data_IF_480033489115
#
_entry.id   IF_480033489115
#
_cell.length_a   1.000
_cell.length_b   1.000
_cell.length_c   1.000
_cell.angle_alpha   90.00
_cell.angle_beta   90.00
_cell.angle_gamma   90.00
#
_symmetry.space_group_name_H-M   'P 1'
#
loop_
_entity.id
_entity.type
_entity.pdbx_description
1 polymer ?
#
# COMPACT_ATOMS: atom_id res chain seq x y z
N UNK A 1 11.11 -21.44 -3.14
CA UNK A 1 11.91 -20.72 -3.85
C UNK A 1 12.40 -20.80 -5.02
N UNK A 2 12.28 -20.22 -6.27
CA UNK A 2 12.86 -20.69 -7.26
C UNK A 2 14.12 -20.57 -7.54
N UNK A 3 15.26 -20.87 -8.32
CA UNK A 3 16.63 -21.04 -8.55
C UNK A 3 17.07 -19.80 -9.09
N UNK A 4 18.21 -18.91 -8.92
CA UNK A 4 18.66 -18.08 -9.84
C UNK A 4 18.47 -18.17 -10.89
N UNK A 5 19.25 -19.08 -11.66
CA UNK A 5 18.86 -19.20 -12.99
C UNK A 5 17.61 -19.91 -13.70
N UNK A 6 16.33 -20.47 -13.17
CA UNK A 6 15.45 -19.81 -13.39
C UNK A 6 14.79 -18.98 -13.35
N UNK A 7 15.18 -18.07 -12.47
CA UNK A 7 14.27 -16.49 -12.53
C UNK A 7 15.21 -15.75 -13.58
N UNK A 8 15.99 -15.94 -14.46
CA UNK A 8 16.82 -15.04 -15.42
C UNK A 8 16.33 -15.87 -16.39
N UNK A 9 15.93 -16.67 -16.62
CA UNK A 9 15.72 -17.33 -17.95
C UNK A 9 14.25 -16.61 -17.63
N UNK A 10 13.17 -17.48 -16.90
CA UNK A 10 11.76 -16.18 -16.90
C UNK A 10 12.34 -14.56 -17.45
N UNK A 11 13.32 -13.94 -16.72
CA UNK A 11 13.51 -12.77 -16.87
C UNK A 11 13.71 -12.15 -18.62
N UNK A 12 14.78 -13.15 -18.94
CA UNK A 12 14.96 -13.21 -20.59
C UNK A 12 14.14 -13.65 -21.54
N UNK A 13 13.13 -14.60 -21.34
CA UNK A 13 11.46 -14.69 -21.93
C UNK A 13 11.25 -13.03 -21.86
N UNK A 14 10.91 -12.33 -21.03
CA UNK A 14 10.38 -11.13 -20.99
C UNK A 14 10.98 -9.81 -21.24
N UNK A 15 12.26 -9.64 -21.60
CA UNK A 15 13.01 -9.06 -22.17
C UNK A 15 12.78 -8.51 -23.18
N UNK A 16 13.13 -6.72 -23.84
CA UNK A 16 12.40 -6.58 -25.12
C UNK A 16 13.19 -6.56 -25.85
N UNK A 17 13.02 -7.19 -27.23
CA UNK A 17 13.61 -7.68 -28.37
C UNK A 17 13.52 -7.16 -29.18
N UNK A 18 14.43 -6.60 -30.27
CA UNK A 18 14.59 -5.63 -31.64
C UNK A 18 14.01 -5.91 -32.16
N UNK A 19 12.69 -5.38 -32.65
CA UNK A 19 11.39 -5.62 -33.35
C UNK A 19 11.66 -4.54 -34.56
N UNK A 20 11.88 -5.13 -35.80
CA UNK A 20 12.08 -4.22 -37.01
C UNK A 20 12.76 -2.29 -36.52
N UNK A 21 13.78 -2.45 -35.82
CA UNK A 21 14.41 -1.25 -35.85
C UNK A 21 14.22 -0.34 -34.91
N UNK A 22 12.77 -0.67 -34.04
CA UNK A 22 12.09 0.22 -33.26
C UNK A 22 12.21 0.23 -31.39
N UNK A 23 13.07 -0.62 -31.10
CA UNK A 23 13.31 -1.18 -30.02
C UNK A 23 14.73 -1.36 -29.83
N UNK A 24 15.13 -1.01 -28.83
CA UNK A 24 16.48 -1.31 -28.45
C UNK A 24 16.97 -2.60 -27.58
N UNK A 25 17.66 -3.92 -28.09
CA UNK A 25 17.79 -4.82 -27.30
C UNK A 25 18.16 -3.95 -25.92
N UNK A 26 17.73 -5.19 -25.27
CA UNK A 26 17.59 -5.19 -23.12
C UNK A 26 18.82 -6.33 -23.33
N UNK A 27 19.36 -5.72 -22.32
CA UNK A 27 20.18 -6.84 -21.74
C UNK A 27 20.10 -7.03 -20.32
N UNK A 28 19.83 -8.19 -19.62
CA UNK A 28 19.92 -7.98 -17.87
C UNK A 28 21.58 -8.04 -17.66
N UNK A 29 21.43 -6.93 -16.62
CA UNK A 29 22.88 -6.58 -15.73
C UNK A 29 22.96 -7.17 -14.80
N UNK A 30 21.43 -7.41 -13.65
CA UNK A 30 21.90 -8.41 -12.77
C UNK A 30 20.52 -8.97 -12.72
N UNK A 31 20.48 -10.00 -11.46
CA UNK A 31 19.57 -10.62 -11.35
C UNK A 31 20.09 -10.99 -9.58
N UNK A 32 19.19 -10.52 -8.58
CA UNK A 32 19.68 -10.18 -7.31
C UNK A 32 18.24 -11.02 -6.62
N UNK A 33 18.59 -12.22 -5.36
CA UNK A 33 17.23 -12.60 -4.75
C UNK A 33 17.46 -11.48 -3.69
N UNK A 34 16.54 -10.95 -3.30
CA UNK A 34 16.13 -10.02 -2.37
C UNK A 34 15.03 -10.46 -1.17
N UNK A 35 15.23 -10.11 -0.06
CA UNK A 35 13.54 -10.49 1.01
C UNK A 35 13.42 -9.33 1.29
N UNK A 36 11.62 -9.09 0.44
CA UNK A 36 10.47 -7.93 1.17
C UNK A 36 10.43 -8.18 2.17
N UNK A 37 10.49 -7.41 3.29
CA UNK A 37 9.62 -7.18 4.64
C UNK A 37 7.88 -7.35 4.34
N UNK A 38 7.16 -8.04 4.56
CA UNK A 38 5.93 -7.57 4.68
C UNK A 38 5.25 -8.00 6.16
N UNK A 39 3.91 -7.54 6.73
CA UNK A 39 3.60 -7.47 8.01
C UNK A 39 2.40 -8.20 7.82
N UNK A 40 2.02 -9.24 8.25
CA UNK A 40 0.63 -9.98 8.78
C UNK A 40 0.57 -9.10 10.07
N UNK A 41 -1.09 -8.85 9.90
CA UNK A 41 -1.87 -8.28 10.68
C UNK A 41 -2.76 -8.64 11.29
N UNK A 42 -3.41 -8.60 12.10
CA UNK A 42 -4.32 -9.15 12.77
C UNK A 42 -5.02 -7.93 13.57
N UNK A 43 -6.30 -7.37 13.40
CA UNK A 43 -7.01 -6.12 13.91
C UNK A 43 -8.07 -6.65 14.31
N UNK A 44 -8.85 -6.16 15.29
CA UNK A 44 -10.12 -6.26 15.89
C UNK A 44 -10.97 -4.90 15.79
N UNK A 45 -11.55 -5.06 15.24
CA UNK A 45 -12.36 -3.77 15.69
C UNK A 45 -14.04 -4.01 15.63
N UNK A 46 -15.28 -3.03 15.61
CA UNK A 46 -16.38 -2.85 16.24
C UNK A 46 -17.03 -3.22 15.02
N UNK A 47 -17.66 -3.75 14.29
CA UNK A 47 -18.39 -3.10 13.04
C UNK A 47 -20.08 -3.69 12.41
N UNK A 48 -20.74 -3.86 11.85
CA UNK A 48 -21.92 -3.81 11.66
C UNK A 48 -22.73 -2.91 11.30
N UNK A 49 -24.02 -2.65 10.51
CA UNK A 49 -24.61 -1.49 10.03
C UNK A 49 -25.74 -1.45 11.05
N UNK A 50 -26.50 -2.88 11.70
CA UNK A 50 -27.58 -3.14 12.24
C UNK A 50 -27.17 -3.58 13.18
N UNK A 51 -26.03 -4.74 13.66
CA UNK A 51 -25.98 -4.83 14.99
C UNK A 51 -24.31 -4.65 14.80
N UNK A 52 -23.77 -3.78 15.93
CA UNK A 52 -22.55 -3.84 16.58
C UNK A 52 -22.12 -4.95 16.96
N UNK A 53 -21.21 -5.73 16.28
CA UNK A 53 -20.55 -6.88 16.25
C UNK A 53 -18.50 -6.62 16.53
N UNK A 54 -18.06 -7.37 17.39
CA UNK A 54 -16.86 -7.57 17.55
C UNK A 54 -16.35 -8.62 15.93
N UNK A 55 -15.38 -8.18 15.40
CA UNK A 55 -15.01 -8.59 14.27
C UNK A 55 -13.79 -9.01 14.30
N UNK A 56 -12.64 -9.30 13.49
CA UNK A 56 -11.36 -9.34 13.43
C UNK A 56 -11.11 -9.52 11.71
N UNK A 57 -10.30 -8.70 11.30
CA UNK A 57 -9.83 -8.60 10.43
C UNK A 57 -8.17 -9.22 10.17
N UNK A 58 -8.06 -10.03 8.73
CA UNK A 58 -6.11 -10.58 8.84
C UNK A 58 -5.61 -10.18 7.49
N UNK A 59 -5.03 -9.63 7.41
CA UNK A 59 -4.17 -9.27 5.82
C UNK A 59 -2.59 -9.01 6.42
N UNK A 60 -2.19 -9.30 5.35
CA UNK A 60 -0.74 -8.63 5.02
C UNK A 60 -0.96 -7.49 4.26
N UNK A 61 0.74 -6.69 4.77
CA UNK A 61 0.37 -5.40 3.82
C UNK A 61 2.36 -5.53 4.33
N UNK A 62 2.70 -4.58 2.55
CA UNK A 62 4.11 -4.68 1.95
C UNK A 62 4.94 -3.41 3.09
N UNK A 63 5.73 -3.73 3.66
CA UNK A 63 6.81 -3.43 4.49
C UNK A 63 7.69 -1.86 3.95
N UNK A 64 7.41 -2.07 3.39
CA UNK A 64 7.67 -0.59 2.07
C UNK A 64 7.45 0.24 1.75
N UNK A 65 5.95 -0.14 1.29
CA UNK A 65 4.54 1.05 0.50
C UNK A 65 3.39 0.83 1.28
N UNK A 66 3.32 0.08 2.10
CA UNK A 66 2.21 -0.21 3.16
C UNK A 66 1.13 -0.48 1.90
N UNK A 67 0.95 -1.05 1.01
CA UNK A 67 0.06 -1.71 0.26
C UNK A 67 -0.40 -3.22 0.92
N UNK A 68 -1.48 -2.78 0.52
CA UNK A 68 -2.24 -4.63 0.72
C UNK A 68 -1.84 -5.97 0.14
N UNK A 69 -1.46 -6.70 0.79
CA UNK A 69 -0.69 -7.95 -0.28
C UNK A 69 -1.69 -9.56 -0.12
N UNK A 70 -1.82 -9.73 -1.57
CA UNK A 70 -3.25 -10.64 -1.27
C UNK A 70 -1.96 -12.44 -1.71
N UNK A 71 -2.03 -13.29 -1.06
CA UNK A 71 -1.24 -14.00 -1.27
C UNK A 71 -2.15 -15.33 -1.42
N UNK A 72 -2.10 -15.48 -3.05
CA UNK A 72 -2.71 -16.80 -3.33
C UNK A 72 -2.29 -17.42 -5.14
N UNK A 73 -1.89 -18.47 -4.93
CA UNK A 73 -0.45 -18.88 -5.92
C UNK A 73 0.16 -18.02 -6.73
N UNK A 74 0.96 -17.25 -6.08
CA UNK A 74 1.93 -16.12 -6.62
C UNK A 74 1.42 -14.64 -5.67
N UNK A 75 2.21 -13.27 -4.84
CA UNK A 75 2.23 -12.38 -4.81
C UNK A 75 1.23 -11.76 -5.38
N UNK A 76 0.50 -10.53 -5.07
CA UNK A 76 -0.38 -9.57 -6.25
C UNK A 76 -0.84 -8.50 -4.89
N UNK A 77 -0.28 -7.80 -5.18
CA UNK A 77 0.09 -6.02 -4.77
C UNK A 77 -1.67 -5.50 -5.67
N UNK A 78 -2.25 -5.03 -3.98
CA UNK A 78 -3.60 -4.35 -4.22
C UNK A 78 -2.99 -2.90 -3.36
N UNK A 79 -4.13 -1.83 -4.16
CA UNK A 79 -3.80 -0.42 -3.45
C UNK A 79 -4.31 -0.81 -2.39
N UNK A 80 -3.98 0.13 -1.06
CA UNK A 80 -3.71 0.12 0.30
C UNK A 80 -3.29 1.43 1.25
N UNK A 81 -2.58 1.37 2.15
CA UNK A 81 -2.39 2.58 2.75
C UNK A 81 -1.45 3.37 2.75
N UNK A 82 -0.39 3.32 1.50
CA UNK A 82 0.93 3.71 1.40
C UNK A 82 0.67 5.93 1.37
N UNK A 83 -0.73 5.97 0.98
CA UNK A 83 -0.66 7.61 0.47
C UNK A 83 -1.20 7.89 2.26
N UNK A 84 -1.73 7.22 3.01
CA UNK A 84 -2.04 7.17 4.80
C UNK A 84 -1.04 7.23 5.73
N UNK A 85 0.05 6.16 5.50
CA UNK A 85 1.26 6.83 5.87
C UNK A 85 2.49 7.61 6.60
N UNK A 86 2.27 8.14 7.60
CA UNK A 86 3.30 9.66 7.92
C UNK A 86 2.04 10.66 8.34
N UNK A 87 0.64 10.28 8.05
CA UNK A 87 -0.74 11.46 8.46
C UNK A 87 -0.97 10.87 9.67
N UNK A 88 -1.54 12.19 10.47
CA UNK A 88 -2.08 11.86 12.09
C UNK A 88 -3.19 11.09 11.71
N UNK A 89 -3.80 10.90 12.72
CA UNK A 89 -4.88 10.39 12.76
C UNK A 89 -6.44 11.23 12.76
N UNK A 90 -5.97 12.21 12.41
CA UNK A 90 -7.31 13.39 12.49
C UNK A 90 -7.18 13.36 10.86
N UNK A 91 -5.60 13.55 10.22
CA UNK A 91 -5.97 13.59 8.70
C UNK A 91 -6.39 12.49 7.81
N UNK A 92 -5.84 11.47 8.46
CA UNK A 92 -6.24 10.09 7.83
C UNK A 92 -8.20 10.14 8.25
N UNK A 93 -8.69 10.37 9.32
CA UNK A 93 -10.12 10.44 9.19
C UNK A 93 -10.49 11.46 8.56
N UNK A 94 -10.26 12.45 8.38
CA UNK A 94 -10.80 13.68 7.49
C UNK A 94 -10.55 13.27 5.77
N UNK A 95 -9.48 12.72 5.21
CA UNK A 95 -9.01 12.23 3.89
C UNK A 95 -10.15 11.04 3.52
N UNK A 96 -10.63 10.08 5.24
CA UNK A 96 -11.09 9.28 4.48
C UNK A 96 -13.23 9.52 4.30
N UNK A 97 -13.30 10.54 5.00
CA UNK A 97 -14.45 11.26 5.31
C UNK A 97 -14.83 11.54 3.49
N UNK A 98 -13.61 12.30 2.96
CA UNK A 98 -14.06 12.91 1.57
C UNK A 98 -13.69 12.50 0.40
N UNK A 99 -13.28 10.65 0.64
CA UNK A 99 -13.16 9.62 -0.14
C UNK A 99 -14.55 9.50 -1.31
N UNK A 100 -15.82 9.81 -0.72
CA UNK A 100 -16.69 9.79 -1.20
C UNK A 100 -17.08 11.12 -1.85
N UNK A 101 -16.41 11.76 -2.13
CA UNK A 101 -16.48 13.48 -2.75
C UNK A 101 -16.22 14.18 -2.43
N UNK A 102 -16.02 15.57 -2.81
CA UNK A 102 -15.94 16.99 -2.02
C UNK A 102 -16.74 17.31 -1.06
N UNK A 103 -16.48 18.33 0.10
CA UNK A 103 -17.24 18.53 1.24
C UNK A 103 -16.51 19.55 1.87
N UNK A 104 -17.45 20.47 2.15
CA UNK A 104 -16.89 21.66 3.24
C UNK A 104 -16.44 21.04 4.01
N UNK A 105 -15.78 22.42 4.72
CA UNK A 105 -15.55 22.14 6.30
C UNK A 105 -16.15 21.89 7.75
N UNK A 106 -17.60 22.68 7.38
CA UNK A 106 -18.68 22.12 8.03
C UNK A 106 -18.79 20.78 7.77
N UNK A 107 -18.90 20.05 6.82
CA UNK A 107 -19.56 18.74 6.12
C UNK A 107 -19.02 17.77 7.22
N UNK A 108 -17.37 18.52 6.63
CA UNK A 108 -16.53 17.53 7.02
C UNK A 108 -16.50 17.01 8.72
N UNK A 109 -16.61 18.35 9.27
CA UNK A 109 -16.50 18.62 10.91
C UNK A 109 -17.91 17.62 11.56
N UNK A 110 -19.34 17.45 10.44
CA UNK A 110 -19.92 17.13 11.06
C UNK A 110 -19.94 15.26 11.04
N UNK A 111 -19.31 14.93 9.98
CA UNK A 111 -19.46 14.07 9.57
C UNK A 111 -18.00 13.19 10.60
N UNK A 112 -16.65 13.71 10.42
CA UNK A 112 -15.88 13.16 11.50
C UNK A 112 -15.95 13.39 12.92
N UNK A 113 -16.80 14.18 13.26
CA UNK A 113 -16.70 14.77 14.89
C UNK A 113 -15.74 15.11 15.73
N UNK A 114 -14.54 15.57 14.63
CA UNK A 114 -13.87 16.51 15.14
C UNK A 114 -13.95 17.79 15.68
N UNK A 115 -13.05 18.62 16.49
CA UNK A 115 -13.32 19.95 16.62
C UNK A 115 -12.29 20.94 15.22
N UNK A 116 -13.36 22.39 15.36
CA UNK A 116 -12.99 23.06 14.06
C UNK A 116 -11.66 23.33 13.56
N UNK A 117 -10.40 23.21 14.51
CA UNK A 117 -9.71 23.66 14.98
C UNK A 117 -8.65 22.56 14.55
N UNK A 118 -8.86 21.39 15.05
CA UNK A 118 -8.75 20.07 14.92
C UNK A 118 -8.72 20.08 13.02
N UNK A 119 -9.98 19.83 12.88
CA UNK A 119 -9.99 19.61 10.93
C UNK A 119 -9.35 20.60 10.13
N UNK A 120 -9.43 22.05 10.65
CA UNK A 120 -8.34 23.06 10.16
C UNK A 120 -6.93 22.76 9.80
N UNK A 121 -6.61 22.13 10.98
CA UNK A 121 -4.80 21.61 10.95
C UNK A 121 -4.86 20.47 9.99
N UNK A 122 -6.08 18.99 9.83
CA UNK A 122 -6.11 18.04 9.27
C UNK A 122 -5.77 18.67 7.71
N UNK A 123 -6.57 19.53 7.43
CA UNK A 123 -6.83 19.85 5.81
C UNK A 123 -5.73 20.77 5.52
N UNK A 124 -4.89 21.83 6.20
CA UNK A 124 -3.78 22.07 5.91
C UNK A 124 -2.37 21.24 6.17
N UNK A 125 -2.74 20.53 6.44
CA UNK A 125 -1.50 19.10 6.84
C UNK A 125 -2.00 18.79 5.01
N UNK A 126 -3.17 18.20 5.09
CA UNK A 126 -3.41 17.23 3.63
C UNK A 126 -3.18 18.15 2.16
N UNK A 127 -3.76 19.72 2.38
CA UNK A 127 -2.94 19.86 1.28
C UNK A 127 -1.63 20.10 0.99
N UNK A 128 -1.22 20.47 2.09
CA UNK A 128 0.42 20.29 2.14
C UNK A 128 0.88 19.03 1.69
N UNK A 129 0.59 18.32 1.93
CA UNK A 129 1.25 16.49 1.41
C UNK A 129 0.52 16.21 -0.04
N UNK A 130 -0.02 17.14 -0.34
CA UNK A 130 -1.38 17.03 -1.88
C UNK A 130 -2.26 15.97 -2.10
N UNK A 131 -2.78 15.66 -0.51
CA UNK A 131 -4.15 14.53 -0.86
C UNK A 131 -5.00 15.11 -0.97
N UNK A 132 -4.83 16.51 -0.83
CA UNK A 132 -6.68 16.99 -1.29
C UNK A 132 -6.32 18.46 -1.83
N UNK A 133 -7.01 18.84 -2.70
CA UNK A 133 -7.15 20.27 -3.19
C UNK A 133 -8.19 21.15 -2.67
N UNK A 134 -8.14 21.96 -3.23
CA UNK A 134 -9.63 23.35 -2.91
C UNK A 134 -10.12 23.78 -3.85
N UNK A 135 -11.54 23.88 -3.88
CA UNK A 135 -12.00 24.20 -5.06
C UNK A 135 -12.86 25.06 -4.58
N UNK A 136 -13.33 26.25 -5.45
CA UNK A 136 -14.52 27.49 -4.74
C UNK A 136 -15.55 27.30 -5.62
N UNK A 137 -16.42 27.17 -5.12
CA UNK A 137 -17.79 26.68 -5.73
C UNK A 137 -18.77 28.23 -6.44
N UNK A 138 -19.74 28.47 -6.85
CA UNK A 138 -20.36 29.00 -7.76
C UNK A 138 -20.86 30.17 -6.39
N UNK A 139 -21.80 29.97 -5.25
CA UNK A 139 -21.44 30.44 -3.75
C UNK A 139 -20.40 30.68 -2.91
N UNK A 140 -18.92 31.00 -3.55
CA UNK A 140 -18.07 31.12 -3.15
C UNK A 140 -17.68 30.59 -1.96
N UNK A 141 -18.45 29.21 -1.29
CA UNK A 141 -17.88 28.36 -0.34
C UNK A 141 -16.81 27.33 -0.93
N UNK A 142 -15.42 27.14 -0.14
CA UNK A 142 -14.70 26.39 -0.60
C UNK A 142 -15.10 24.92 0.08
N UNK A 143 -14.74 23.93 -1.25
CA UNK A 143 -14.77 22.57 -1.30
C UNK A 143 -13.81 21.87 -1.63
N UNK A 144 -13.72 20.78 0.04
CA UNK A 144 -11.84 20.26 -0.21
C UNK A 144 -12.61 18.93 -0.99
N UNK A 145 -11.08 18.77 -1.99
CA UNK A 145 -11.50 17.30 -2.80
C UNK A 145 -10.61 16.74 -2.47
N UNK A 146 -10.79 15.33 -2.22
CA UNK A 146 -9.30 14.26 -2.55
C UNK A 146 -8.50 14.13 -3.97
N UNK A 147 -7.54 14.16 -3.57
CA UNK A 147 -6.21 14.07 -5.03
C UNK A 147 -5.61 12.15 -4.55
N UNK A 148 -6.66 11.35 -3.94
CA UNK A 148 -6.16 10.28 -3.91
C UNK A 148 -5.61 9.31 -5.11
N UNK A 149 -4.81 8.72 -5.34
CA UNK A 149 -4.33 7.72 -6.74
C UNK A 149 -5.14 6.88 -6.43
N UNK A 150 -6.05 5.98 -5.20
CA UNK A 150 -5.31 4.73 -4.93
C UNK A 150 -7.29 4.40 -4.19
N UNK A 151 -7.85 3.83 -4.16
CA UNK A 151 -9.32 3.83 -3.26
C UNK A 151 -8.48 3.00 -1.71
N UNK A 152 -8.93 3.61 -1.03
CA UNK A 152 -8.54 3.19 0.23
C UNK A 152 -9.41 2.09 1.00
N UNK A 153 -8.80 0.70 0.84
CA UNK A 153 -9.74 -0.37 1.34
C UNK A 153 -10.67 -0.52 3.00
N UNK A 154 -11.72 -0.53 2.21
CA UNK A 154 -12.08 -0.60 3.95
C UNK A 154 -11.83 -2.07 4.63
N UNK A 155 -11.87 -1.83 5.29
CA UNK A 155 -10.87 -3.04 6.47
C UNK A 155 -11.85 -4.46 6.28
N UNK A 156 -13.37 -4.32 5.94
CA UNK A 156 -14.09 -5.19 5.88
C UNK A 156 -14.32 -5.84 4.86
N UNK A 157 -13.07 -5.53 3.73
CA UNK A 157 -13.00 -5.87 2.08
C UNK A 157 -11.51 -6.62 2.08
N UNK A 158 -10.88 -6.50 3.41
CA UNK A 158 -9.38 -7.15 3.06
C UNK A 158 -9.74 -8.40 3.39
N UNK A 159 -9.37 -9.21 2.84
CA UNK A 159 -9.45 -10.44 3.06
C UNK A 159 -8.33 -11.25 3.36
N UNK A 160 -8.85 -12.52 4.27
CA UNK A 160 -7.91 -13.26 5.11
C UNK A 160 -6.55 -13.96 4.31
N UNK A 161 -5.31 -13.03 4.41
CA UNK A 161 -4.03 -13.55 4.12
C UNK A 161 -3.92 -15.02 4.15
N UNK A 162 -3.61 -15.45 3.13
CA UNK A 162 -3.00 -16.73 3.20
C UNK A 162 -2.10 -17.53 4.08
N UNK A 163 -2.38 -18.22 4.72
CA UNK A 163 -1.41 -18.57 5.82
C UNK A 163 -0.46 -19.71 5.30
N UNK A 164 0.62 -18.45 4.65
CA UNK A 164 2.28 -18.72 4.34
C UNK A 164 3.00 -19.90 5.14
N UNK A 165 3.74 -21.11 4.46
CA UNK A 165 4.26 -21.22 5.30
C UNK A 165 5.60 -20.82 5.44
N UNK A 166 5.93 -20.88 6.66
CA UNK A 166 7.08 -19.95 7.35
C UNK A 166 8.24 -20.43 7.81
N UNK A 167 9.06 -20.70 7.73
CA UNK A 167 10.50 -21.05 7.53
C UNK A 167 11.56 -20.33 8.43
N UNK A 168 12.43 -20.56 9.14
CA UNK A 168 13.01 -19.29 9.90
C UNK A 168 14.20 -18.93 9.14
N UNK A 169 14.09 -17.71 9.46
CA UNK A 169 14.50 -16.87 8.05
C UNK A 169 15.96 -16.85 8.49
N UNK A 170 17.16 -17.16 7.82
CA UNK A 170 18.62 -17.01 7.77
C UNK A 170 19.45 -16.16 7.39
N UNK A 171 18.88 -14.55 6.64
CA UNK A 171 19.51 -14.00 5.98
C UNK A 171 19.47 -12.73 6.89
N UNK A 172 19.74 -11.71 6.42
CA UNK A 172 20.26 -10.12 6.62
C UNK A 172 18.71 -9.48 6.62
N UNK A 173 18.08 -8.86 7.38
CA UNK A 173 16.82 -8.51 7.40
C UNK A 173 16.63 -7.21 7.08
N UNK A 174 16.14 -6.85 6.18
CA UNK A 174 16.32 -5.87 5.19
C UNK A 174 14.88 -4.82 6.72
N UNK A 175 15.09 -3.51 6.93
CA UNK A 175 14.53 -2.96 7.27
C UNK A 175 13.32 -2.81 6.79
N UNK A 176 11.39 -2.42 7.44
CA UNK A 176 11.02 -2.00 7.08
C UNK A 176 10.82 -0.35 7.32
N UNK A 177 9.96 0.44 6.12
CA UNK A 177 9.54 1.92 6.77
C UNK A 177 8.47 2.30 7.61
N UNK A 178 7.06 0.39 7.01
CA UNK A 178 5.75 0.48 8.06
C UNK A 178 6.36 0.06 9.60
N UNK A 179 5.75 1.05 10.06
CA UNK A 179 5.88 0.10 11.50
C UNK A 179 4.63 -0.12 12.10
N UNK A 180 4.36 -1.07 13.33
CA UNK A 180 3.20 -1.02 13.80
C UNK A 180 2.78 0.69 14.40
N UNK A 181 3.35 0.80 15.08
CA UNK A 181 2.93 2.50 15.31
C UNK A 181 2.42 3.47 14.15
N UNK A 182 3.47 3.46 13.01
CA UNK A 182 2.69 4.29 12.38
C UNK A 182 1.32 3.57 11.96
N UNK A 183 1.24 2.27 11.29
CA UNK A 183 0.29 1.16 11.08
C UNK A 183 -1.27 1.55 11.70
N UNK A 184 -0.47 1.85 13.59
CA UNK A 184 -1.86 2.12 14.09
C UNK A 184 -2.47 3.54 14.16
N UNK A 185 -1.75 4.25 13.80
CA UNK A 185 -2.29 5.62 13.48
C UNK A 185 -3.05 5.96 12.27
N UNK A 186 -2.78 5.26 11.27
CA UNK A 186 -3.61 5.03 10.28
C UNK A 186 -4.70 4.30 10.44
N UNK A 187 -5.07 3.14 11.20
CA UNK A 187 -6.02 2.19 11.57
C UNK A 187 -6.82 3.00 12.82
N UNK A 188 -6.50 3.28 13.54
CA UNK A 188 -7.40 4.70 14.47
C UNK A 188 -8.09 5.65 13.32
N UNK A 189 -7.45 6.49 12.45
CA UNK A 189 -8.09 7.22 11.77
C UNK A 189 -9.24 6.46 10.78
N UNK A 190 -9.01 5.43 10.22
CA UNK A 190 -9.78 4.45 9.82
C UNK A 190 -11.25 4.29 10.60
N UNK A 191 -11.30 3.50 11.49
CA UNK A 191 -11.63 2.72 12.08
C UNK A 191 -10.82 3.01 14.24
N UNK A 192 -11.69 4.06 14.73
CA UNK A 192 -11.41 4.07 15.71
C UNK A 192 -11.72 3.15 16.80
N UNK A 193 -12.08 2.36 16.51
CA UNK A 193 -12.01 1.27 17.71
C UNK A 193 -10.98 -0.22 17.18
N UNK A 194 -10.52 0.15 16.70
CA UNK A 194 -9.54 -0.90 15.28
C UNK A 194 -8.76 -1.11 16.50
N UNK A 195 -8.33 -2.12 17.16
CA UNK A 195 -7.15 -2.47 17.48
C UNK A 195 -5.67 -3.50 17.14
N UNK A 196 -4.92 -3.64 16.94
CA UNK A 196 -4.07 -4.54 16.47
C UNK A 196 -3.38 -5.53 17.67
N UNK A 197 -4.11 -6.56 17.38
CA UNK A 197 -3.97 -7.76 18.38
C UNK A 197 -2.49 -8.56 18.06
N UNK A 198 -1.94 -8.79 16.25
CA UNK A 198 -0.85 -9.37 15.82
C UNK A 198 0.18 -9.15 15.02
N UNK A 199 1.05 -8.04 15.34
CA UNK A 199 1.90 -7.47 13.58
C UNK A 199 2.89 -8.00 13.82
N UNK A 200 3.39 -9.41 13.00
CA UNK A 200 4.18 -9.48 12.31
C UNK A 200 5.17 -9.51 11.43
N UNK A 201 6.58 -8.99 11.28
CA UNK A 201 6.91 -9.18 10.18
C UNK A 201 7.94 -10.78 9.55
N UNK A 202 7.09 -10.43 8.22
CA UNK A 202 7.78 -11.99 7.84
C UNK A 202 8.31 -11.45 6.16
N UNK A 203 9.65 -12.24 5.68
CA UNK A 203 10.21 -11.45 4.60
C UNK A 203 10.33 -12.69 3.39
N UNK A 204 9.52 -12.04 2.36
CA UNK A 204 9.10 -12.51 0.98
C UNK A 204 10.22 -12.61 -0.08
N UNK A 205 10.85 -13.76 -0.67
CA UNK A 205 11.85 -13.99 -1.34
C UNK A 205 11.07 -13.13 -3.09
N UNK A 206 11.78 -12.43 -3.23
CA UNK A 206 11.54 -11.59 -4.48
C UNK A 206 13.16 -11.55 -5.48
N UNK A 207 12.86 -11.62 -6.64
CA UNK A 207 14.24 -11.05 -7.67
C UNK A 207 13.99 -9.85 -8.32
N UNK A 208 15.17 -9.09 -7.74
CA UNK A 208 15.52 -7.61 -8.53
C UNK A 208 15.71 -8.22 -9.93
N UNK A 209 15.65 -7.62 -11.02
CA UNK A 209 16.27 -8.15 -12.44
C UNK A 209 16.75 -6.94 -12.88
N UNK A 210 17.35 -6.40 -13.03
CA UNK A 210 17.89 -5.16 -14.40
C UNK A 210 18.06 -5.08 -15.23
N UNK A 211 17.70 -4.59 -16.46
CA UNK A 211 17.53 -4.34 -17.78
C UNK A 211 18.33 -3.09 -18.11
N UNK A 212 19.08 -3.63 -19.22
CA UNK A 212 19.90 -1.96 -19.43
C UNK A 212 19.87 -2.15 -21.31
N UNK A 213 19.61 -0.92 -21.71
CA UNK A 213 19.50 -0.62 -23.19
C UNK A 213 20.16 0.08 -23.68
N UNK A 214 20.08 0.79 -24.92
CA UNK A 214 20.75 2.47 -25.19
C UNK A 214 19.70 3.17 -24.96
N UNK A 215 18.36 3.21 -24.68
CA UNK A 215 17.66 4.20 -24.22
C UNK A 215 17.57 4.07 -22.55
N UNK A 216 18.00 3.22 -22.04
CA UNK A 216 17.97 3.76 -20.60
C UNK A 216 17.91 2.10 -19.64
N UNK A 217 17.58 2.35 -18.59
CA UNK A 217 17.36 1.24 -17.45
C UNK A 217 15.92 0.84 -17.50
N UNK A 218 15.58 -0.67 -16.98
CA UNK A 218 14.23 -0.69 -16.64
C UNK A 218 14.58 -2.26 -15.62
N UNK A 219 13.87 -2.11 -14.39
CA UNK A 219 14.08 -2.84 -13.61
C UNK A 219 12.31 -3.42 -12.98
N UNK A 220 12.68 -5.28 -12.90
CA UNK A 220 11.41 -5.88 -12.98
C UNK A 220 11.84 -6.46 -12.01
N UNK A 221 10.26 -6.91 -10.97
CA UNK A 221 10.49 -7.12 -9.87
C UNK A 221 9.54 -8.95 -10.11
N UNK A 222 10.09 -10.00 -9.81
CA UNK A 222 9.60 -11.14 -9.84
C UNK A 222 9.25 -11.77 -8.72
N UNK A 223 8.51 -12.53 -8.34
CA UNK A 223 7.96 -13.75 -7.21
C UNK A 223 9.33 -14.48 -7.18
N UNK A 224 9.64 -14.52 -5.94
CA UNK A 224 10.71 -15.64 -5.97
C UNK A 224 10.21 -17.48 -5.52
N UNK A 225 8.78 -17.72 -5.21
CA UNK A 225 8.34 -18.54 -5.69
C UNK A 225 7.71 -19.12 -6.85
N UNK A 226 6.96 -17.78 -8.08
CA UNK A 226 6.03 -18.46 -8.79
C UNK A 226 6.81 -17.84 -10.06
N UNK A 227 8.09 -16.78 -10.09
CA UNK A 227 8.39 -16.47 -11.66
C UNK A 227 7.20 -15.16 -11.76
N UNK A 228 6.11 -14.82 -11.31
CA UNK A 228 5.57 -14.21 -11.45
C UNK A 228 5.74 -12.55 -11.50
N UNK A 229 5.81 -11.81 -12.36
CA UNK A 229 6.52 -10.27 -12.61
C UNK A 229 5.07 -9.11 -11.17
N UNK A 230 6.01 -8.88 -10.62
CA UNK A 230 5.25 -8.28 -9.10
C UNK A 230 5.42 -6.59 -9.36
N UNK A 231 4.35 -5.52 -9.49
CA UNK A 231 4.10 -4.31 -9.15
C UNK A 231 3.80 -3.89 -8.21
N UNK A 232 5.14 -3.26 -7.97
CA UNK A 232 4.94 -2.37 -6.72
C UNK A 232 4.65 -0.52 -6.69
N UNK A 233 4.02 -0.24 -6.04
CA UNK A 233 3.75 1.28 -6.16
C UNK A 233 5.23 1.96 -5.76
N UNK A 234 5.54 2.64 -6.66
CA UNK A 234 7.11 3.48 -6.29
C UNK A 234 7.05 4.07 -5.11
N UNK A 235 7.84 3.96 -4.15
CA UNK A 235 7.66 4.49 -2.68
C UNK A 235 7.90 6.02 -2.87
#
# INVERSE_FOLDING_TARGET
VLLREEALDIAMARRKRRFFLLEPEERIVSGVLVYRPLHRVEVRYIGGLIRKATRTASFVIDGETGSVVEVDRGLTVRPGFSELLGLDEAAVKVVTGLANGGSTQIEIEAETRLAPDVVKKALKSLTKAKLITEMKTMGDAVVYVPLLAEEIPALSALRRGADLPMEPFRGTRPGAKVTEASFRTVLKGLEPTAEIVDFQTIYYPVYAIRFVSEHGERSIVLDGCTGKELYFPAP
#
